data_IF_915070072790
#
_entry.id   IF_915070072790
#
_cell.length_a   1.000
_cell.length_b   1.000
_cell.length_c   1.000
_cell.angle_alpha   90.00
_cell.angle_beta   90.00
_cell.angle_gamma   90.00
#
_symmetry.space_group_name_H-M   'P 1'
#
loop_
_entity.id
_entity.type
_entity.pdbx_description
1 polymer ?
#
# COMPACT_ATOMS: atom_id res chain seq x y z
N UNK A 1 3.99 30.48 -24.07
CA UNK A 1 4.26 29.43 -23.17
C UNK A 1 3.91 28.71 -23.87
N UNK A 2 4.86 27.18 -24.83
CA UNK A 2 3.91 26.10 -25.36
C UNK A 2 3.45 24.75 -24.83
N UNK A 3 2.64 24.62 -25.67
CA UNK A 3 1.45 23.18 -25.34
C UNK A 3 2.63 22.57 -24.70
N UNK A 4 3.64 22.22 -25.16
CA UNK A 4 4.29 21.12 -24.18
C UNK A 4 4.70 21.43 -22.92
N UNK A 5 4.74 22.47 -22.66
CA UNK A 5 4.83 23.32 -21.14
C UNK A 5 4.15 22.93 -20.33
N UNK A 6 2.65 23.08 -20.54
CA UNK A 6 1.37 22.45 -20.10
C UNK A 6 1.07 21.20 -19.86
N UNK A 7 1.00 20.42 -20.80
CA UNK A 7 1.12 19.15 -20.95
C UNK A 7 2.20 18.66 -19.97
N UNK A 8 3.19 18.80 -19.56
CA UNK A 8 4.16 18.02 -18.36
C UNK A 8 3.43 18.54 -17.10
N UNK A 9 3.31 20.01 -16.86
CA UNK A 9 2.74 20.40 -16.04
C UNK A 9 1.28 19.65 -15.13
N UNK A 10 0.71 19.40 -15.85
CA UNK A 10 -0.43 18.64 -15.81
C UNK A 10 -0.20 17.46 -15.42
N UNK A 11 0.77 16.48 -16.25
CA UNK A 11 1.19 15.35 -16.29
C UNK A 11 2.06 15.17 -14.27
N UNK A 12 2.54 16.16 -14.13
CA UNK A 12 3.54 16.09 -13.11
C UNK A 12 2.49 16.36 -11.83
N UNK A 13 1.58 17.12 -11.81
CA UNK A 13 0.91 17.06 -11.02
C UNK A 13 -0.46 16.15 -11.19
N UNK A 14 -0.83 15.16 -11.86
CA UNK A 14 -1.41 14.25 -11.70
C UNK A 14 -0.65 13.35 -10.72
N UNK A 15 0.68 12.79 -10.64
CA UNK A 15 1.40 12.15 -10.16
C UNK A 15 1.74 12.43 -9.18
N UNK A 16 1.99 13.83 -8.45
CA UNK A 16 2.26 14.56 -7.65
C UNK A 16 1.25 14.16 -6.40
N UNK A 17 -0.29 14.01 -7.16
CA UNK A 17 -1.31 13.84 -5.95
C UNK A 17 -1.72 12.33 -5.81
N UNK A 18 -0.66 11.45 -5.93
CA UNK A 18 -0.72 10.19 -5.80
C UNK A 18 0.49 10.17 -4.42
N UNK A 19 0.86 11.29 -4.28
CA UNK A 19 1.81 11.45 -2.81
C UNK A 19 1.17 11.27 -1.51
N UNK A 20 0.08 11.72 -1.11
CA UNK A 20 -0.77 12.22 0.09
C UNK A 20 -1.49 10.91 0.13
N UNK A 21 -2.08 10.33 -0.73
CA UNK A 21 -2.81 9.22 -0.56
C UNK A 21 -1.88 7.61 -0.11
N UNK A 22 -0.84 7.20 -0.72
CA UNK A 22 -0.22 6.78 -0.07
C UNK A 22 0.60 6.50 0.80
N UNK A 23 0.91 8.31 1.40
CA UNK A 23 1.65 8.39 2.72
C UNK A 23 0.71 8.28 3.99
N UNK A 24 -0.62 8.69 3.47
CA UNK A 24 -2.11 8.34 4.75
C UNK A 24 -2.05 7.24 4.46
N UNK A 25 -2.11 6.28 3.80
CA UNK A 25 -2.61 4.74 3.96
C UNK A 25 -1.63 4.49 4.33
N UNK A 26 0.17 4.39 4.01
CA UNK A 26 1.07 3.71 4.43
C UNK A 26 1.09 4.48 6.06
N UNK A 27 0.84 5.74 6.61
CA UNK A 27 1.42 5.54 8.01
C UNK A 27 0.10 4.82 8.46
N UNK A 28 -0.68 5.12 8.37
CA UNK A 28 -2.17 4.45 8.83
C UNK A 28 -1.74 2.84 9.18
N UNK A 29 -1.42 2.44 7.93
CA UNK A 29 -1.17 0.48 7.82
C UNK A 29 0.07 0.17 8.79
N UNK A 30 0.92 1.17 8.84
CA UNK A 30 2.71 1.25 9.85
C UNK A 30 1.74 1.37 11.04
N UNK A 31 1.11 2.29 11.75
CA UNK A 31 0.84 2.37 12.81
C UNK A 31 0.03 1.11 13.87
N UNK A 32 -0.83 0.55 12.67
CA UNK A 32 -2.08 -0.44 13.10
C UNK A 32 -1.23 -1.96 13.03
N UNK A 33 -0.38 -1.92 11.95
CA UNK A 33 0.57 -3.22 12.11
C UNK A 33 2.06 -3.37 13.31
N UNK A 34 2.23 -1.91 13.92
CA UNK A 34 2.94 -1.71 14.48
C UNK A 34 1.98 -2.12 16.45
N UNK A 35 0.99 -1.67 16.02
CA UNK A 35 0.22 -1.85 17.83
C UNK A 35 0.02 -3.03 17.38
N UNK A 36 -0.07 -4.62 16.55
CA UNK A 36 -0.28 -5.47 17.11
C UNK A 36 0.97 -6.25 17.29
N UNK A 37 1.89 -5.59 17.08
CA UNK A 37 3.42 -6.22 17.22
C UNK A 37 4.33 -6.13 18.34
N UNK A 38 3.56 -5.42 19.08
CA UNK A 38 3.89 -4.77 20.56
C UNK A 38 4.00 -5.61 21.80
N UNK A 39 4.70 -5.56 22.63
CA UNK A 39 4.93 -6.68 23.34
C UNK A 39 3.69 -6.70 24.18
N UNK A 40 2.99 -8.08 24.25
CA UNK A 40 1.67 -8.68 24.55
C UNK A 40 -0.01 -8.35 23.68
N UNK A 41 0.41 -7.33 22.75
CA UNK A 41 -0.46 -7.18 21.63
C UNK A 41 -0.63 -8.63 20.94
N UNK A 42 0.25 -9.53 20.49
CA UNK A 42 -0.49 -10.75 19.53
C UNK A 42 -1.31 -11.54 20.62
N UNK A 43 -1.15 -11.50 22.11
CA UNK A 43 -1.92 -12.09 22.74
C UNK A 43 -2.94 -11.62 22.71
N UNK A 44 -3.11 -10.23 23.26
CA UNK A 44 -4.64 -9.81 23.55
C UNK A 44 -5.51 -9.31 21.89
N UNK A 45 -4.83 -9.13 20.88
CA UNK A 45 -5.70 -9.20 19.51
C UNK A 45 -5.69 -10.61 18.85
N UNK A 46 -4.61 -11.45 19.36
CA UNK A 46 -5.25 -12.92 19.55
C UNK A 46 -6.18 -13.67 19.89
N UNK A 47 -6.32 -13.14 21.14
CA UNK A 47 -7.67 -13.80 21.99
C UNK A 47 -8.83 -12.66 21.78
N UNK A 48 -9.03 -11.82 20.86
CA UNK A 48 -9.79 -10.70 19.90
C UNK A 48 -10.26 -11.67 18.61
N UNK A 49 -9.55 -12.06 18.15
CA UNK A 49 -9.61 -12.98 16.85
C UNK A 49 -10.03 -14.41 17.04
N UNK A 50 -9.62 -15.18 18.39
CA UNK A 50 -10.47 -15.82 18.48
C UNK A 50 -12.01 -16.38 19.12
N UNK A 51 -12.21 -14.87 19.39
CA UNK A 51 -13.67 -14.19 20.21
C UNK A 51 -14.32 -14.44 18.69
N UNK A 52 -13.99 -13.92 17.51
CA UNK A 52 -15.00 -14.24 16.29
C UNK A 52 -15.02 -14.86 15.72
N UNK A 53 -14.10 -16.40 16.14
CA UNK A 53 -13.65 -17.37 15.10
C UNK A 53 -12.59 -17.80 14.21
N UNK A 54 -11.85 -16.57 14.37
CA UNK A 54 -10.46 -17.02 13.92
C UNK A 54 -9.27 -17.55 14.62
N UNK A 55 -9.25 -18.63 14.06
CA UNK A 55 -7.73 -19.23 14.63
C UNK A 55 -6.42 -19.80 14.15
N UNK A 56 -5.67 -20.04 14.27
CA UNK A 56 -4.73 -19.51 15.63
C UNK A 56 -4.59 -18.19 15.25
N UNK A 57 -5.57 -17.37 16.91
CA UNK A 57 -5.94 -15.77 17.00
C UNK A 57 -4.20 -15.60 17.33
N UNK A 58 -3.37 -15.52 17.65
CA UNK A 58 -2.08 -14.95 17.86
C UNK A 58 -1.48 -14.97 16.71
N UNK A 59 -0.93 -16.28 15.96
CA UNK A 59 -0.45 -16.57 14.47
C UNK A 59 -0.94 -15.17 13.73
N UNK A 60 -2.81 -14.95 13.64
CA UNK A 60 -3.10 -14.61 12.50
C UNK A 60 -2.74 -12.79 13.25
N UNK A 61 -2.38 -12.36 14.46
CA UNK A 61 -2.19 -11.16 14.72
C UNK A 61 -0.70 -11.11 13.95
N UNK A 62 -0.12 -11.73 14.49
CA UNK A 62 1.37 -11.45 14.10
C UNK A 62 1.42 -11.49 12.53
N UNK A 63 0.67 -12.67 12.38
CA UNK A 63 0.61 -12.76 10.46
C UNK A 63 0.34 -11.06 9.97
N UNK A 64 -0.92 -10.42 10.70
CA UNK A 64 -1.43 -8.85 9.83
C UNK A 64 -0.77 -8.11 10.07
N UNK A 65 -0.46 -8.03 11.40
CA UNK A 65 0.72 -7.01 11.94
C UNK A 65 1.88 -7.26 11.22
N UNK A 66 2.74 -8.06 10.17
CA UNK A 66 3.68 -8.08 9.94
C UNK A 66 2.99 -7.67 8.33
N UNK A 67 2.09 -8.01 7.70
CA UNK A 67 2.02 -7.82 6.73
C UNK A 67 1.14 -6.77 6.56
N UNK A 68 0.91 -5.33 7.50
CA UNK A 68 0.02 -4.20 7.42
C UNK A 68 1.56 -3.45 7.47
N UNK A 69 2.34 -3.38 8.31
CA UNK A 69 3.83 -2.89 8.37
C UNK A 69 4.33 -3.00 6.77
N UNK A 70 4.63 -4.22 6.40
CA UNK A 70 4.99 -4.37 4.77
C UNK A 70 4.15 -3.44 3.71
N UNK A 71 2.79 -3.71 4.12
CA UNK A 71 2.27 -3.10 2.90
C UNK A 71 2.33 -1.38 2.77
N UNK A 72 2.24 -1.08 4.06
CA UNK A 72 2.29 0.42 4.79
C UNK A 72 3.37 1.41 4.19
N UNK A 73 4.92 0.07 4.43
CA UNK A 73 6.36 0.81 3.96
C UNK A 73 6.11 0.81 2.50
N UNK A 74 5.72 -0.38 1.86
CA UNK A 74 5.67 -0.01 0.52
C UNK A 74 4.84 0.54 -0.67
N UNK A 75 3.54 1.25 0.46
CA UNK A 75 2.74 2.40 -0.04
C UNK A 75 3.57 3.62 -0.06
N UNK A 76 4.33 3.91 0.97
CA UNK A 76 4.78 5.15 1.16
C UNK A 76 5.77 5.28 0.20
N UNK A 77 6.82 4.64 0.01
CA UNK A 77 8.42 4.33 -0.64
C UNK A 77 7.37 4.43 -2.15
N UNK A 78 6.46 3.76 -2.46
CA UNK A 78 6.42 3.65 -3.61
C UNK A 78 6.68 2.20 -4.54
N UNK A 79 7.17 1.27 -3.44
CA UNK A 79 7.67 -0.31 -4.16
C UNK A 79 6.56 -1.16 -3.74
N UNK A 80 6.38 -1.92 -4.89
CA UNK A 80 4.80 -3.09 -4.83
C UNK A 80 3.53 -2.22 -4.40
N UNK A 81 3.20 -1.06 -5.28
CA UNK A 81 2.29 -0.31 -4.39
C UNK A 81 0.57 -1.08 -4.83
N UNK A 82 0.78 -1.79 -5.98
CA UNK A 82 -0.14 -2.66 -6.48
C UNK A 82 -0.51 -3.97 -5.20
N UNK A 83 0.65 -5.29 -5.01
CA UNK A 83 0.61 -5.85 -4.29
C UNK A 83 0.14 -5.09 -2.87
N UNK A 84 0.70 -4.10 -2.19
CA UNK A 84 0.37 -3.51 -0.80
C UNK A 84 -1.04 -2.97 -1.03
N UNK A 85 -1.59 -2.64 -1.69
CA UNK A 85 -2.87 -2.14 -2.20
C UNK A 85 -4.06 -2.85 -2.00
N UNK A 86 -3.42 -4.67 -2.99
CA UNK A 86 -4.22 -6.29 -2.20
C UNK A 86 -4.38 -5.84 -0.94
N UNK A 87 -3.40 -6.00 -0.61
CA UNK A 87 -3.37 -6.69 1.32
C UNK A 87 -4.28 -5.80 1.91
N UNK A 88 -4.31 -4.25 1.50
CA UNK A 88 -4.91 -3.19 2.23
C UNK A 88 -6.09 -3.84 2.06
N UNK A 89 -6.68 -4.03 0.98
CA UNK A 89 -8.24 -4.04 0.68
C UNK A 89 -8.59 -5.60 1.14
N UNK A 90 -7.49 -6.29 0.77
CA UNK A 90 -7.99 -7.72 1.53
C UNK A 90 -8.35 -7.49 3.43
N UNK A 91 -7.25 -6.89 4.17
CA UNK A 91 -7.36 -7.03 5.34
C UNK A 91 -8.48 -6.29 5.99
N UNK A 92 -8.45 -4.73 4.94
CA UNK A 92 -9.62 -4.04 5.19
C UNK A 92 -11.14 -4.79 5.37
N UNK A 93 -11.58 -5.43 4.10
CA UNK A 93 -12.26 -5.70 3.65
C UNK A 93 -12.85 -7.17 5.04
N UNK A 94 -11.33 -7.98 4.99
CA UNK A 94 -12.24 -9.08 6.16
C UNK A 94 -11.96 -8.29 7.62
N UNK A 95 -11.46 -6.54 8.05
CA UNK A 95 -11.85 -6.29 9.18
C UNK A 95 -13.49 -6.09 9.31
N UNK A 96 -13.59 -5.26 8.14
CA UNK A 96 -14.87 -5.18 7.76
C UNK A 96 -16.20 -5.80 8.08
N UNK A 97 -16.14 -7.43 7.60
CA UNK A 97 -16.83 -8.33 7.50
C UNK A 97 -17.14 -8.99 8.81
N UNK A 98 -15.74 -9.06 9.64
CA UNK A 98 -15.89 -9.57 10.82
C UNK A 98 -16.02 -9.35 12.03
N UNK A 99 -15.24 -7.58 12.12
CA UNK A 99 -15.20 -6.95 13.64
C UNK A 99 -16.10 -5.88 13.79
N UNK A 100 -16.48 -5.31 12.33
CA UNK A 100 -16.73 -3.91 12.20
C UNK A 100 -18.03 -3.20 11.84
N UNK A 101 -18.39 -4.33 11.01
CA UNK A 101 -19.50 -4.27 10.20
C UNK A 101 -20.71 -4.19 11.07
N UNK A 102 -21.22 -4.82 12.28
CA UNK A 102 -21.55 -5.04 13.62
C UNK A 102 -22.28 -3.92 14.36
N UNK A 103 -20.65 -3.25 14.39
CA UNK A 103 -20.93 -1.63 15.48
C UNK A 103 -21.79 -0.86 14.05
N UNK A 104 -22.17 -1.20 13.14
CA UNK A 104 -22.50 -0.07 12.31
C UNK A 104 -21.83 1.23 11.24
N UNK A 105 -21.80 2.12 11.14
CA UNK A 105 -20.75 3.02 10.05
C UNK A 105 -20.09 3.88 11.09
N UNK A 106 -20.46 4.41 12.09
CA UNK A 106 -19.57 5.09 12.68
C UNK A 106 -18.68 4.60 13.34
N UNK A 107 -17.41 5.76 13.01
CA UNK A 107 -16.12 4.99 13.70
C UNK A 107 -16.17 5.13 15.55
N UNK A 108 -16.71 6.46 16.12
CA UNK A 108 -16.63 6.44 17.07
C UNK A 108 -17.28 5.53 17.72
N UNK A 109 -18.14 4.46 17.38
CA UNK A 109 -18.92 3.50 18.27
C UNK A 109 -18.26 1.96 17.37
N UNK A 110 -16.91 2.50 17.22
CA UNK A 110 -15.93 0.83 16.43
C UNK A 110 -17.02 0.45 15.00
N UNK A 111 -17.50 1.49 14.53
CA UNK A 111 -17.66 1.15 13.26
C UNK A 111 -17.01 1.28 11.78
N UNK A 112 -17.37 0.76 10.82
CA UNK A 112 -16.76 0.70 9.84
C UNK A 112 -16.34 1.55 8.62
N UNK A 113 -16.47 2.47 9.03
CA UNK A 113 -15.80 3.79 7.99
C UNK A 113 -14.62 3.88 8.07
N UNK A 114 -14.12 3.85 8.85
CA UNK A 114 -12.41 3.93 8.42
C UNK A 114 -12.09 2.98 7.70
N UNK A 115 -12.34 1.69 7.56
CA UNK A 115 -12.31 0.59 7.07
C UNK A 115 -12.53 1.20 5.07
N UNK A 116 -13.97 1.75 4.94
CA UNK A 116 -14.17 2.49 3.74
C UNK A 116 -13.45 3.47 3.26
N UNK A 117 -12.79 4.09 3.93
CA UNK A 117 -11.94 5.29 3.55
C UNK A 117 -10.42 4.78 3.12
N UNK A 118 -9.82 3.42 4.14
CA UNK A 118 -8.83 2.97 3.71
C UNK A 118 -9.09 2.14 2.25
N UNK A 119 -10.01 1.49 2.06
CA UNK A 119 -10.40 0.57 1.14
C UNK A 119 -10.27 1.71 -0.02
N UNK A 120 -10.67 2.34 -0.33
CA UNK A 120 -11.32 3.86 -0.97
C UNK A 120 -9.73 4.21 -1.68
N UNK A 121 -8.93 4.07 -0.66
CA UNK A 121 -7.38 4.48 -0.87
C UNK A 121 -6.55 4.43 -1.20
N UNK A 122 -6.62 2.52 -1.29
CA UNK A 122 -5.96 1.10 -1.64
C UNK A 122 -6.77 0.97 -3.12
N UNK A 123 -7.90 1.20 -3.46
CA UNK A 123 -8.56 1.15 -4.53
C UNK A 123 -8.00 2.16 -5.51
N UNK A 124 -7.84 3.08 -5.30
CA UNK A 124 -7.51 4.44 -6.20
C UNK A 124 -5.71 4.36 -6.24
N UNK A 125 -4.54 3.64 -5.27
CA UNK A 125 -3.39 3.30 -6.10
C UNK A 125 -3.26 2.07 -6.09
N UNK A 126 -3.93 0.80 -6.35
CA UNK A 126 -4.28 -0.47 -7.06
C UNK A 126 -4.76 -0.16 -8.65
N UNK A 127 -5.35 0.95 -9.04
CA UNK A 127 -5.45 1.45 -10.58
C UNK A 127 -4.63 2.50 -10.80
N UNK A 128 -3.83 3.53 -10.03
CA UNK A 128 -2.88 4.40 -9.97
C UNK A 128 -1.79 3.49 -10.51
N UNK A 129 -1.13 2.74 -9.53
CA UNK A 129 0.18 2.13 -9.64
C UNK A 129 1.07 2.97 -8.44
N UNK A 130 2.36 3.15 -8.52
CA UNK A 130 3.23 3.54 -8.03
C UNK A 130 3.84 5.04 -8.33
N UNK A 131 3.25 5.58 -9.68
CA UNK A 131 3.46 6.92 -9.84
C UNK A 131 5.16 6.87 -10.06
N UNK A 132 5.42 8.30 -10.45
CA UNK A 132 6.10 9.17 -11.37
C UNK A 132 7.33 9.06 -9.82
N UNK A 133 6.80 9.35 -8.63
CA UNK A 133 7.57 10.27 -7.66
C UNK A 133 7.59 8.79 -6.47
N UNK A 134 8.42 7.47 -7.19
CA UNK A 134 8.53 6.22 -6.29
C UNK A 134 9.23 5.54 -6.44
N UNK A 135 10.30 4.63 -5.70
CA UNK A 135 11.43 4.12 -5.24
C UNK A 135 11.34 3.00 -7.00
N UNK A 136 9.75 2.51 -7.07
CA UNK A 136 9.96 1.63 -7.67
C UNK A 136 9.91 2.29 -9.56
N UNK A 137 9.82 3.47 -9.64
CA UNK A 137 9.98 4.02 -10.95
C UNK A 137 10.97 4.51 -11.05
N UNK A 138 12.43 4.60 -9.90
CA UNK A 138 13.98 5.23 -9.97
C UNK A 138 14.21 3.71 -10.40
N UNK A 139 13.95 2.75 -9.68
CA UNK A 139 14.84 1.60 -9.62
C UNK A 139 14.53 1.31 -11.44
N UNK A 140 13.44 0.91 -11.88
CA UNK A 140 12.71 0.92 -13.25
C UNK A 140 13.64 2.07 -14.06
N UNK A 141 14.03 3.45 -13.96
CA UNK A 141 14.63 4.23 -14.68
C UNK A 141 16.18 3.75 -14.80
N UNK A 142 16.46 3.11 -13.58
CA UNK A 142 18.30 2.57 -12.94
C UNK A 142 18.29 1.48 -14.28
N UNK A 143 17.29 0.88 -14.27
CA UNK A 143 17.75 -0.62 -14.65
C UNK A 143 17.52 -0.43 -16.26
N UNK A 144 16.20 0.58 -16.76
CA UNK A 144 16.38 0.57 -18.29
C UNK A 144 17.96 1.56 -18.50
N UNK A 145 18.62 1.90 -18.43
CA UNK A 145 19.84 3.06 -18.37
C UNK A 145 19.69 4.25 -19.11
N UNK A 146 18.13 4.97 -18.60
CA UNK A 146 17.57 5.80 -18.50
C UNK A 146 18.26 7.17 -17.50
N UNK A 147 19.19 6.93 -16.69
CA UNK A 147 20.07 7.57 -16.23
C UNK A 147 20.90 8.21 -16.99
N UNK A 148 21.84 9.31 -16.44
CA UNK A 148 22.95 10.36 -17.14
C UNK A 148 24.16 9.74 -17.83
N UNK A 149 23.94 8.19 -18.22
CA UNK A 149 24.93 7.35 -18.72
C UNK A 149 24.78 7.02 -19.90
N UNK A 150 23.30 7.92 -20.34
CA UNK A 150 22.63 7.18 -21.69
C UNK A 150 23.46 6.92 -23.15
N UNK A 151 25.19 6.82 -22.84
CA UNK A 151 25.82 6.20 -24.08
C UNK A 151 26.07 5.14 -23.76
N UNK A 152 25.85 4.03 -23.20
CA UNK A 152 26.65 2.62 -23.02
C UNK A 152 25.30 1.84 -23.40
N UNK A 153 24.39 1.46 -23.06
CA UNK A 153 23.82 0.59 -23.53
C UNK A 153 22.38 0.12 -24.39
N UNK A 154 22.40 -0.33 -25.24
CA UNK A 154 21.47 -1.26 -26.17
C UNK A 154 21.57 -2.22 -25.92
N UNK A 155 20.82 -2.53 -24.14
CA UNK A 155 20.62 -3.72 -23.18
C UNK A 155 18.94 -4.33 -23.49
N UNK A 156 19.03 -5.63 -23.87
CA UNK A 156 17.52 -6.39 -23.88
C UNK A 156 17.68 -6.66 -22.51
N UNK A 157 15.88 -5.77 -22.14
CA UNK A 157 15.51 -5.98 -21.11
C UNK A 157 15.94 -7.43 -19.71
N UNK A 158 16.44 -6.76 -18.76
CA UNK A 158 16.27 -8.44 -18.19
C UNK A 158 15.30 -8.70 -17.53
N UNK A 159 15.84 -9.92 -17.30
CA UNK A 159 14.16 -11.14 -16.90
C UNK A 159 13.91 -10.18 -15.14
N UNK A 160 14.70 -9.39 -14.42
CA UNK A 160 14.63 -8.94 -13.42
C UNK A 160 13.21 -8.07 -13.75
N UNK A 161 13.79 -7.10 -15.03
CA UNK A 161 13.06 -5.78 -15.59
C UNK A 161 11.78 -6.17 -15.66
N UNK A 162 11.81 -7.53 -16.68
CA UNK A 162 10.34 -7.87 -16.68
C UNK A 162 9.24 -8.00 -15.74
N UNK A 163 10.23 -8.51 -14.09
CA UNK A 163 9.35 -8.98 -13.27
C UNK A 163 9.17 -7.70 -12.56
N UNK A 164 9.68 -6.50 -12.63
CA UNK A 164 9.48 -5.54 -12.09
C UNK A 164 7.97 -4.30 -12.90
N UNK A 165 8.20 -4.56 -13.78
CA UNK A 165 6.56 -4.37 -14.52
C UNK A 165 5.61 -4.75 -14.75
N UNK A 166 5.66 -6.48 -14.31
CA UNK A 166 4.77 -7.37 -14.24
C UNK A 166 4.04 -6.65 -12.86
N UNK A 167 4.74 -6.21 -11.69
CA UNK A 167 3.98 -5.96 -10.05
C UNK A 167 4.39 -4.31 -10.29
N UNK A 168 4.07 -3.13 -11.64
CA UNK A 168 4.13 -2.09 -11.60
C UNK A 168 2.23 -2.27 -11.26
#
# INVERSE_FOLDING_TARGET
MSLTMEWNDARLRKEAALIPPRAALGASMIYHGLGKLREGAPEQVGGYFESVGLKPGKSLAVATGIAEVFAGVGAIIGLWTRPAALAVLATQAFALGKVTAKNGYDITKGGFEYNIALMCIAGALLIAGPGLFSAHEGIERLAEGRGPRKFLRKAQPSPLLRLIKLIK
#
